data_IF_334067077022
#
_entry.id   IF_334067077022
#
_cell.length_a   1.000
_cell.length_b   1.000
_cell.length_c   1.000
_cell.angle_alpha   90.00
_cell.angle_beta   90.00
_cell.angle_gamma   90.00
#
_symmetry.space_group_name_H-M   'P 1'
#
loop_
_entity.id
_entity.type
_entity.pdbx_description
1 polymer ?
#
# COMPACT_ATOMS: atom_id res chain seq x y z
N UNK A 1 -3.92 -0.91 -4.86
CA UNK A 1 -5.19 -0.01 -5.05
C UNK A 1 -6.01 -0.58 -3.89
N UNK A 2 -6.15 -1.93 -3.50
CA UNK A 2 -6.79 -2.48 -2.72
C UNK A 2 -6.88 -1.62 -1.03
N UNK A 3 -5.49 -1.66 -0.71
CA UNK A 3 -5.07 -1.24 0.54
C UNK A 3 -5.72 0.06 1.03
N UNK A 4 -5.60 0.94 0.16
CA UNK A 4 -6.39 2.19 0.63
C UNK A 4 -7.75 3.03 0.63
N UNK A 5 -8.11 1.85 -0.52
CA UNK A 5 -9.74 1.53 -0.48
C UNK A 5 -10.53 0.86 0.75
N UNK A 6 -9.33 -0.40 1.49
CA UNK A 6 -9.56 -1.05 2.52
C UNK A 6 -9.98 -0.35 3.65
N UNK A 7 -9.10 0.74 4.04
CA UNK A 7 -9.42 1.65 5.04
C UNK A 7 -10.30 2.24 5.35
N UNK A 8 -10.62 3.50 4.23
CA UNK A 8 -11.92 3.88 3.81
C UNK A 8 -13.10 3.22 4.00
N UNK A 9 -13.36 1.78 3.79
CA UNK A 9 -14.75 0.77 4.34
C UNK A 9 -14.44 0.09 6.03
N UNK A 10 -13.12 -0.10 5.97
CA UNK A 10 -12.90 -1.45 7.24
C UNK A 10 -12.70 -0.02 8.33
N UNK A 11 -12.10 0.72 8.33
CA UNK A 11 -12.17 1.79 9.74
C UNK A 11 -13.55 1.99 9.89
N UNK A 12 -14.61 2.99 9.43
CA UNK A 12 -15.78 2.93 10.02
C UNK A 12 -16.26 2.02 10.40
N UNK A 13 -16.48 0.73 9.69
CA UNK A 13 -16.97 -0.49 9.78
C UNK A 13 -16.55 -1.04 11.45
N UNK A 14 -15.45 -0.78 11.57
CA UNK A 14 -14.38 -1.15 12.58
C UNK A 14 -15.33 -0.61 13.71
N UNK A 15 -15.08 0.31 13.76
CA UNK A 15 -15.85 1.34 14.87
C UNK A 15 -17.34 0.96 15.28
N UNK A 16 -17.85 0.51 14.22
CA UNK A 16 -19.71 0.44 14.50
C UNK A 16 -19.57 -1.13 15.27
N UNK A 17 -18.60 -1.76 14.86
CA UNK A 17 -18.49 -3.24 15.26
C UNK A 17 -18.32 -3.24 16.78
N UNK A 18 -17.01 -2.46 17.04
CA UNK A 18 -16.91 -2.51 18.37
C UNK A 18 -17.69 -1.93 19.51
N UNK A 19 -18.76 -0.61 19.05
CA UNK A 19 -19.42 0.00 19.26
C UNK A 19 -20.40 -1.08 19.99
N UNK A 20 -20.67 -2.25 18.78
CA UNK A 20 -22.05 -3.09 19.00
C UNK A 20 -21.36 -4.30 19.48
N UNK A 21 -20.82 -4.69 19.35
CA UNK A 21 -20.58 -6.21 20.03
C UNK A 21 -19.07 -5.76 20.87
N UNK A 22 -18.30 -4.95 20.91
CA UNK A 22 -17.43 -5.27 21.57
C UNK A 22 -15.89 -5.68 20.62
N UNK A 23 -14.26 -5.41 21.07
CA UNK A 23 -13.12 -5.54 20.83
C UNK A 23 -12.86 -7.08 20.05
N UNK A 24 -13.50 -7.85 21.21
CA UNK A 24 -12.91 -9.66 21.03
C UNK A 24 -14.32 -9.96 19.87
N UNK A 25 -15.26 -9.81 19.65
CA UNK A 25 -15.97 -10.20 18.57
C UNK A 25 -15.84 -9.46 17.16
N UNK A 26 -15.46 -8.25 17.70
CA UNK A 26 -15.02 -7.83 16.28
C UNK A 26 -14.10 -8.50 15.20
N UNK A 27 -12.68 -8.97 15.33
CA UNK A 27 -11.89 -9.46 15.40
C UNK A 27 -12.40 -10.85 14.91
N UNK A 28 -12.98 -11.38 15.92
CA UNK A 28 -13.99 -12.68 15.20
C UNK A 28 -14.43 -12.66 13.90
N UNK A 29 -15.27 -11.57 13.89
CA UNK A 29 -16.26 -11.56 12.88
C UNK A 29 -15.61 -10.88 11.68
N UNK A 30 -14.59 -10.11 11.72
CA UNK A 30 -13.84 -10.36 10.91
C UNK A 30 -13.18 -10.70 10.00
N UNK A 31 -12.31 -11.39 10.97
CA UNK A 31 -11.75 -12.63 11.02
C UNK A 31 -11.96 -13.98 10.06
N UNK A 32 -13.22 -14.23 10.66
CA UNK A 32 -14.41 -14.93 9.81
C UNK A 32 -15.25 -14.77 8.54
N UNK A 33 -15.26 -13.62 8.34
CA UNK A 33 -15.41 -12.33 7.01
C UNK A 33 -14.29 -12.63 5.91
N UNK A 34 -13.09 -12.21 6.28
CA UNK A 34 -12.08 -12.18 5.98
C UNK A 34 -11.82 -13.58 5.21
N UNK A 35 -12.02 -14.53 5.94
CA UNK A 35 -11.23 -15.66 5.46
C UNK A 35 -12.07 -16.74 4.75
N UNK A 36 -13.57 -16.24 4.60
CA UNK A 36 -14.56 -16.73 3.61
C UNK A 36 -13.98 -15.96 2.37
N UNK A 37 -13.46 -15.01 2.53
CA UNK A 37 -13.74 -13.91 1.12
C UNK A 37 -12.09 -14.31 0.57
N UNK A 38 -10.99 -14.42 1.36
CA UNK A 38 -9.59 -14.85 1.16
C UNK A 38 -9.68 -16.31 0.28
N UNK A 39 -10.70 -17.53 0.77
CA UNK A 39 -11.26 -18.80 0.69
C UNK A 39 -11.70 -18.42 -0.51
N UNK A 40 -12.39 -17.60 -1.08
CA UNK A 40 -13.49 -17.55 -2.15
C UNK A 40 -12.59 -16.86 -3.19
N UNK A 41 -12.33 -15.73 -3.13
CA UNK A 41 -11.05 -15.50 -3.88
C UNK A 41 -9.69 -16.74 -4.52
N UNK A 42 -9.20 -17.58 -3.24
CA UNK A 42 -8.14 -18.22 -4.12
C UNK A 42 -8.90 -19.58 -4.81
N UNK A 43 -10.25 -19.86 -4.73
CA UNK A 43 -10.85 -20.97 -5.81
C UNK A 43 -10.61 -20.11 -7.27
N UNK A 44 -10.67 -18.97 -7.28
CA UNK A 44 -10.88 -18.06 -8.52
C UNK A 44 -9.88 -17.72 -9.12
N UNK A 45 -8.55 -17.92 -8.49
CA UNK A 45 -7.39 -17.46 -8.93
C UNK A 45 -6.70 -18.63 -9.83
N UNK A 46 -6.65 -18.61 -11.05
CA UNK A 46 -5.56 -19.59 -12.53
C UNK A 46 -4.70 -19.04 -11.92
N UNK A 47 -3.60 -20.01 -11.91
CA UNK A 47 -1.87 -19.38 -12.55
C UNK A 47 -1.93 -18.96 -14.19
N UNK A 48 -1.35 -17.98 -14.06
CA UNK A 48 -1.29 -17.36 -15.58
C UNK A 48 -0.55 -18.87 -16.38
N UNK A 49 -1.55 -18.79 -17.57
CA UNK A 49 -1.01 -19.49 -18.38
C UNK A 49 0.28 -19.46 -18.94
N UNK A 50 1.16 -20.00 -18.82
CA UNK A 50 2.75 -19.83 -19.50
C UNK A 50 2.77 -19.25 -21.21
N UNK A 51 2.40 -17.85 -21.51
CA UNK A 51 2.32 -17.82 -22.87
C UNK A 51 3.66 -17.21 -22.32
N UNK A 52 4.81 -17.96 -23.92
CA UNK A 52 5.65 -17.75 -24.12
C UNK A 52 6.20 -16.16 -24.71
N UNK A 53 5.36 -15.74 -24.43
CA UNK A 53 5.09 -13.96 -24.59
C UNK A 53 4.41 -12.85 -23.40
N UNK A 54 5.03 -12.61 -23.14
CA UNK A 54 4.35 -11.81 -22.06
C UNK A 54 3.07 -10.85 -22.26
N UNK A 55 2.32 -9.70 -22.08
CA UNK A 55 1.10 -9.32 -22.39
C UNK A 55 1.32 -8.66 -23.68
N UNK A 56 0.74 -9.16 -24.27
CA UNK A 56 0.63 -8.58 -25.62
C UNK A 56 0.63 -7.39 -26.15
N UNK A 57 1.70 -6.55 -26.65
CA UNK A 57 1.80 -5.35 -26.99
C UNK A 57 2.51 -3.82 -26.40
N UNK A 58 3.45 -4.44 -25.26
CA UNK A 58 4.64 -3.38 -25.09
C UNK A 58 5.80 -4.32 -24.89
N UNK A 59 6.62 -4.15 -25.88
CA UNK A 59 7.96 -5.23 -26.01
C UNK A 59 8.49 -4.56 -25.00
N UNK A 60 8.62 -5.46 -23.78
CA UNK A 60 9.07 -5.60 -22.52
C UNK A 60 10.61 -5.62 -22.74
N UNK A 61 11.48 -6.03 -23.54
CA UNK A 61 12.81 -6.27 -24.49
C UNK A 61 13.95 -4.92 -24.41
N UNK A 62 12.71 -3.56 -25.00
CA UNK A 62 13.50 -2.48 -25.57
C UNK A 62 13.42 -1.75 -24.44
N UNK A 63 12.83 -2.27 -22.99
CA UNK A 63 12.71 -0.74 -21.57
C UNK A 63 14.05 -1.45 -20.62
N UNK A 64 13.95 -2.76 -20.40
CA UNK A 64 14.72 -3.90 -19.56
C UNK A 64 16.15 -4.07 -20.21
N UNK A 65 16.96 -3.11 -19.67
CA UNK A 65 18.81 -3.39 -20.17
C UNK A 65 18.45 -4.89 -19.98
N UNK A 66 19.56 -5.18 -20.61
CA UNK A 66 20.06 -6.92 -21.00
C UNK A 66 20.57 -7.61 -20.01
N UNK A 67 20.81 -6.70 -19.01
CA UNK A 67 21.17 -7.38 -17.38
C UNK A 67 20.19 -7.63 -16.14
N UNK A 68 19.79 -8.83 -16.82
CA UNK A 68 18.76 -9.01 -15.66
C UNK A 68 19.54 -10.00 -14.57
N UNK A 69 19.40 -9.44 -13.12
CA UNK A 69 19.85 -10.07 -12.03
C UNK A 69 19.02 -10.95 -11.35
N UNK A 70 19.87 -12.22 -11.13
CA UNK A 70 19.40 -13.06 -10.17
C UNK A 70 19.47 -12.61 -8.57
N UNK A 71 18.21 -12.77 -8.13
CA UNK A 71 18.22 -12.45 -6.39
C UNK A 71 19.55 -12.45 -5.88
N UNK A 72 20.24 -13.78 -5.73
CA UNK A 72 21.87 -13.65 -5.08
C UNK A 72 22.66 -12.62 -6.09
N UNK A 73 22.57 -12.59 -6.66
CA UNK A 73 23.31 -11.50 -7.69
C UNK A 73 23.06 -9.72 -7.06
N UNK A 74 22.03 -9.75 -7.37
CA UNK A 74 21.12 -8.17 -5.94
C UNK A 74 21.75 -7.80 -4.87
N UNK A 75 21.32 -8.90 -4.52
CA UNK A 75 21.91 -8.47 -2.25
C UNK A 75 23.10 -8.73 -2.49
N UNK A 76 24.43 -9.12 -3.90
CA UNK A 76 25.59 -8.49 -3.34
C UNK A 76 25.75 -6.77 -3.77
N UNK A 77 25.28 -6.09 -4.26
CA UNK A 77 25.27 -4.92 -5.04
C UNK A 77 24.87 -3.75 -3.43
N UNK A 78 25.77 -3.24 -3.42
CA UNK A 78 25.55 -1.86 -2.28
C UNK A 78 24.01 -0.87 -2.92
N UNK A 79 23.24 -1.18 -4.15
CA UNK A 79 22.59 -0.50 -4.56
C UNK A 79 21.63 -0.88 -3.97
N UNK A 80 21.26 -2.35 -3.74
CA UNK A 80 20.50 -3.16 -3.42
C UNK A 80 20.29 -2.59 -1.92
N UNK A 81 21.13 -2.37 -0.83
CA UNK A 81 21.38 -1.96 0.95
C UNK A 81 20.69 -0.60 0.35
N UNK A 82 21.23 -0.05 -0.14
CA UNK A 82 20.71 1.41 -0.36
C UNK A 82 19.30 1.60 -0.71
N UNK A 83 18.92 1.09 -1.42
CA UNK A 83 17.21 1.02 -2.04
C UNK A 83 16.54 0.14 -1.04
N UNK A 84 17.17 -0.38 -0.16
CA UNK A 84 16.14 -1.23 0.55
C UNK A 84 16.46 -0.21 1.83
N UNK A 85 17.01 0.33 2.36
CA UNK A 85 16.99 1.15 3.21
C UNK A 85 16.29 2.22 3.26
N UNK A 86 16.22 3.20 1.92
CA UNK A 86 15.14 4.13 2.13
C UNK A 86 13.85 3.94 1.61
N UNK A 87 13.75 2.68 1.00
CA UNK A 87 12.41 1.69 1.35
C UNK A 87 11.80 1.78 2.57
N UNK A 88 12.53 1.48 3.22
CA UNK A 88 12.11 0.65 5.15
C UNK A 88 12.21 2.11 5.54
N UNK A 89 13.25 3.01 5.45
CA UNK A 89 12.79 4.20 6.36
C UNK A 89 11.02 4.71 5.74
N UNK A 90 10.84 5.27 4.46
CA UNK A 90 10.06 5.48 3.78
C UNK A 90 8.85 5.06 4.63
N UNK A 91 8.56 3.90 4.30
CA UNK A 91 7.53 3.08 5.13
C UNK A 91 7.27 3.11 6.59
N UNK A 92 8.31 2.91 7.17
CA UNK A 92 8.38 2.82 8.92
C UNK A 92 7.83 4.37 8.87
N UNK A 93 8.36 5.68 8.36
CA UNK A 93 7.87 6.62 8.69
C UNK A 93 5.97 6.87 8.62
N UNK A 94 5.59 6.22 7.53
CA UNK A 94 4.47 6.22 6.97
C UNK A 94 3.25 5.78 7.43
N UNK A 95 3.80 4.55 7.62
CA UNK A 95 2.64 3.35 8.80
C UNK A 95 2.99 3.92 10.39
N UNK A 96 4.42 4.71 11.15
CA UNK A 96 4.08 5.03 12.15
C UNK A 96 3.19 6.34 12.39
N UNK A 97 2.86 7.35 11.46
CA UNK A 97 2.31 8.02 11.09
C UNK A 97 0.83 7.65 11.74
N UNK A 98 0.06 6.87 10.39
CA UNK A 98 -1.05 6.19 9.97
C UNK A 98 -1.56 5.68 11.61
N UNK A 99 -0.47 5.02 12.03
CA UNK A 99 -0.72 4.08 13.36
C UNK A 99 -1.42 5.28 14.39
N UNK A 100 -0.66 6.20 14.85
CA UNK A 100 -1.22 7.30 15.47
C UNK A 100 -1.67 8.24 15.46
N UNK A 101 -2.27 8.27 13.84
CA UNK A 101 -2.93 9.52 13.55
C UNK A 101 -4.86 9.54 13.65
N UNK A 102 -5.44 8.27 14.24
CA UNK A 102 -6.32 8.14 14.97
C UNK A 102 -6.48 8.62 16.47
N UNK A 103 -4.98 7.73 17.49
CA UNK A 103 -5.68 8.62 18.79
C UNK A 103 -5.38 9.90 18.82
N UNK A 104 -4.24 10.61 18.16
CA UNK A 104 -3.64 12.29 18.01
C UNK A 104 -5.13 13.00 17.73
N UNK A 105 -6.16 12.60 16.47
CA UNK A 105 -7.18 12.93 16.38
C UNK A 105 -8.18 12.94 17.72
N UNK A 106 -8.70 12.54 18.33
CA UNK A 106 -9.27 11.84 19.32
C UNK A 106 -8.72 12.82 20.80
N UNK A 107 -7.34 12.52 20.79
CA UNK A 107 -6.89 13.27 21.90
C UNK A 107 -6.62 14.64 22.06
N UNK A 108 -6.02 15.10 21.00
CA UNK A 108 -5.64 16.60 20.70
C UNK A 108 -6.78 17.55 20.20
N UNK A 109 -7.04 16.73 19.32
CA UNK A 109 -8.50 17.72 18.34
C UNK A 109 -9.69 16.87 19.26
N UNK A 110 -9.68 16.76 19.52
CA UNK A 110 -11.27 16.29 20.77
C UNK A 110 -11.84 15.79 19.64
N UNK A 111 -11.86 14.91 18.63
CA UNK A 111 -12.68 14.68 17.40
C UNK A 111 -13.54 13.46 18.12
N UNK A 112 -14.64 12.63 17.41
CA UNK A 112 -15.20 11.58 17.49
C UNK A 112 -14.63 10.10 17.32
N UNK A 113 -14.56 9.23 18.05
CA UNK A 113 -14.00 8.18 17.53
C UNK A 113 -14.28 7.66 15.93
N UNK A 114 -15.74 8.17 15.57
CA UNK A 114 -16.09 7.83 13.81
C UNK A 114 -15.27 9.09 13.20
N UNK A 115 -15.71 10.02 13.34
CA UNK A 115 -14.46 11.44 12.72
C UNK A 115 -13.19 10.87 12.61
N UNK A 116 -12.56 10.10 13.75
CA UNK A 116 -11.29 10.15 13.24
C UNK A 116 -11.09 9.27 12.35
N UNK A 117 -12.02 7.91 12.84
CA UNK A 117 -11.67 6.61 11.92
C UNK A 117 -11.85 7.59 10.17
N UNK A 118 -12.68 7.73 9.85
CA UNK A 118 -12.79 8.56 8.12
C UNK A 118 -11.50 9.21 8.05
N UNK A 119 -11.32 10.07 8.76
CA UNK A 119 -9.84 10.92 8.61
C UNK A 119 -8.86 9.80 8.10
N UNK A 120 -8.54 9.07 9.23
CA UNK A 120 -7.35 7.67 8.61
C UNK A 120 -8.11 7.37 7.38
N UNK A 121 -9.73 6.59 7.08
CA UNK A 121 -9.91 6.29 5.96
C UNK A 121 -9.64 7.20 4.73
N UNK A 122 -9.65 8.45 4.91
CA UNK A 122 -9.15 9.55 3.72
C UNK A 122 -7.82 9.55 3.17
N UNK A 123 -7.14 9.42 4.40
CA UNK A 123 -5.74 9.64 4.42
C UNK A 123 -5.42 8.73 3.57
N UNK A 124 -5.96 7.18 3.86
CA UNK A 124 -5.46 5.84 2.90
C UNK A 124 -6.17 5.96 1.50
N UNK A 125 -7.25 6.49 1.17
CA UNK A 125 -7.49 6.79 0.23
C UNK A 125 -6.67 7.61 -1.04
N UNK A 126 -6.06 8.94 -0.39
CA UNK A 126 -5.30 9.90 -1.01
C UNK A 126 -4.37 9.20 -1.02
N UNK A 127 -3.81 8.17 0.05
CA UNK A 127 -2.52 7.52 -0.23
C UNK A 127 -3.00 6.11 -1.59
N UNK A 128 -3.59 6.28 -1.69
CA UNK A 128 -3.96 4.84 -2.68
C UNK A 128 -4.07 5.71 -3.93
N UNK A 129 -5.01 6.86 -4.31
CA UNK A 129 -4.99 7.22 -5.19
C UNK A 129 -3.22 7.87 -5.72
N UNK A 130 -2.36 8.59 -4.74
CA UNK A 130 -1.28 9.05 -4.86
C UNK A 130 -0.51 7.95 -5.44
N UNK A 131 -0.63 6.56 -5.10
CA UNK A 131 0.27 5.28 -6.06
C UNK A 131 -0.34 5.43 -7.42
N UNK A 132 -1.74 5.82 -7.74
CA UNK A 132 -1.82 5.68 -9.24
C UNK A 132 -1.19 6.34 -9.95
N UNK A 133 -1.36 7.71 -9.58
CA UNK A 133 -1.31 9.58 -10.22
C UNK A 133 0.76 9.12 -10.37
N UNK A 134 1.47 8.67 -9.06
CA UNK A 134 2.65 8.37 -9.37
C UNK A 134 3.63 7.37 -10.27
N UNK A 135 2.86 6.00 -9.97
CA UNK A 135 3.46 5.08 -11.09
C UNK A 135 2.66 5.40 -12.16
N UNK A 136 1.75 6.17 -12.79
CA UNK A 136 1.57 6.83 -14.21
C UNK A 136 2.48 7.59 -14.89
N UNK A 137 2.65 8.84 -14.21
CA UNK A 137 3.40 9.53 -14.41
C UNK A 137 4.60 9.17 -14.22
N UNK A 138 5.55 7.94 -13.31
CA UNK A 138 7.15 7.26 -13.84
C UNK A 138 6.86 6.83 -15.10
N UNK A 139 5.79 6.29 -15.92
CA UNK A 139 5.66 5.29 -16.86
C UNK A 139 6.17 6.84 -18.40
N UNK A 140 5.96 7.71 -18.03
CA UNK A 140 6.20 8.94 -19.13
C UNK A 140 7.47 9.79 -18.65
N UNK A 141 7.96 10.06 -17.02
CA UNK A 141 9.01 10.87 -16.94
C UNK A 141 10.40 10.07 -16.42
N UNK A 142 10.09 8.50 -16.61
CA UNK A 142 10.89 7.84 -16.35
C UNK A 142 11.34 7.42 -14.65
N UNK A 143 11.37 6.45 -14.24
CA UNK A 143 11.36 6.01 -12.70
C UNK A 143 12.39 6.38 -12.08
N UNK A 144 13.28 6.59 -12.00
CA UNK A 144 14.42 7.20 -11.57
C UNK A 144 14.35 8.41 -11.28
N UNK A 145 13.72 9.78 -12.06
CA UNK A 145 13.23 11.02 -11.60
C UNK A 145 12.14 11.30 -10.64
N UNK A 146 11.25 10.44 -11.27
CA UNK A 146 9.37 10.67 -10.32
C UNK A 146 10.16 9.85 -9.11
N UNK A 147 11.24 8.97 -8.66
CA UNK A 147 11.55 8.44 -7.17
C UNK A 147 12.42 9.40 -6.52
N UNK A 148 13.53 10.36 -7.86
CA UNK A 148 13.79 11.25 -6.16
C UNK A 148 12.96 12.58 -6.12
N UNK A 149 11.91 13.02 -7.62
CA UNK A 149 11.20 13.77 -7.10
C UNK A 149 10.40 13.43 -5.66
N UNK A 150 9.84 12.47 -5.70
CA UNK A 150 8.57 12.06 -4.13
C UNK A 150 9.31 12.14 -3.85
N UNK A 151 10.99 11.43 -3.32
CA UNK A 151 11.69 11.40 -2.03
C UNK A 151 11.83 12.83 -1.76
N UNK A 152 12.39 13.87 -2.45
CA UNK A 152 12.57 15.29 -2.00
C UNK A 152 11.72 15.90 -1.50
N UNK A 153 10.00 15.68 -2.47
CA UNK A 153 9.34 16.49 -1.39
C UNK A 153 8.90 16.02 -0.12
N UNK A 154 8.72 14.44 0.13
CA UNK A 154 8.92 13.82 1.04
C UNK A 154 9.89 14.68 2.62
N UNK A 155 11.06 15.15 2.13
CA UNK A 155 12.18 15.35 2.83
C UNK A 155 12.07 17.07 3.19
N UNK A 156 11.34 17.79 2.34
CA UNK A 156 11.29 19.44 2.55
C UNK A 156 9.43 19.44 2.84
N UNK A 157 8.49 18.86 3.46
CA UNK A 157 7.69 18.66 3.86
C UNK A 157 7.68 18.55 5.44
#
# INVERSE_FOLDING_TARGET
MGFGFASLIAGPLMQILVAKYGLVQNFIILGCVYMVIMAASALYLEPPKASNGGPSGINVKSILPDTQFTAKEARKTWQFYALWWIFFTNITCGIGLLAVASPMAQEVVKMTPMAAASMVGIIGLINGLGRIFWSTISDYLGRSTVYVAVSYTHLTL
#
